data_IF_571651963462
#
_entry.id   IF_571651963462
#
_cell.length_a   1.000
_cell.length_b   1.000
_cell.length_c   1.000
_cell.angle_alpha   90.00
_cell.angle_beta   90.00
_cell.angle_gamma   90.00
#
_symmetry.space_group_name_H-M   'P 1'
#
loop_
_entity.id
_entity.type
_entity.pdbx_description
1 polymer ?
#
# COMPACT_ATOMS: atom_id res chain seq x y z
N UNK A 1 -3.62 -24.00 4.97
CA UNK A 1 -3.71 -23.14 3.52
C UNK A 1 -4.99 -23.06 2.99
N UNK A 2 -5.06 -23.85 2.21
CA UNK A 2 -6.00 -23.90 1.41
C UNK A 2 -7.00 -23.49 1.99
N UNK A 3 -8.23 -24.09 2.93
CA UNK A 3 -9.02 -23.44 3.77
C UNK A 3 -9.29 -22.25 3.82
N UNK A 4 -8.04 -21.23 4.07
CA UNK A 4 -7.79 -19.77 4.68
C UNK A 4 -8.35 -19.16 2.98
N UNK A 5 -7.33 -19.84 2.27
CA UNK A 5 -7.23 -18.76 0.89
C UNK A 5 -8.70 -18.96 0.18
N UNK A 6 -9.40 -19.81 0.13
CA UNK A 6 -10.55 -20.09 0.02
C UNK A 6 -11.61 -19.35 0.69
N UNK A 7 -11.76 -19.37 1.89
CA UNK A 7 -12.47 -17.96 3.14
C UNK A 7 -11.86 -17.21 2.37
N UNK A 8 -10.89 -15.88 2.27
CA UNK A 8 -10.89 -14.91 2.10
C UNK A 8 -11.15 -14.35 0.49
N UNK A 9 -10.86 -15.36 -0.25
CA UNK A 9 -11.67 -15.60 -1.62
C UNK A 9 -13.04 -15.13 -1.94
N UNK A 10 -14.02 -15.99 -0.85
CA UNK A 10 -15.20 -15.39 -0.64
C UNK A 10 -15.58 -14.44 -0.37
N UNK A 11 -14.99 -14.19 1.17
CA UNK A 11 -15.14 -12.51 1.40
C UNK A 11 -14.87 -11.58 0.27
N UNK A 12 -13.97 -11.96 -0.30
CA UNK A 12 -13.47 -10.90 -1.19
C UNK A 12 -14.52 -10.40 -2.84
N UNK A 13 -14.94 -11.77 -3.11
CA UNK A 13 -16.09 -12.04 -4.27
C UNK A 13 -16.94 -11.37 -3.85
N UNK A 14 -17.40 -11.62 -1.90
CA UNK A 14 -19.25 -11.46 -1.81
C UNK A 14 -18.84 -9.71 -1.90
N UNK A 15 -17.83 -9.24 -0.97
CA UNK A 15 -18.10 -7.61 -1.33
C UNK A 15 -17.87 -7.15 -2.55
N UNK A 16 -16.83 -7.56 -3.89
CA UNK A 16 -17.05 -7.28 -5.29
C UNK A 16 -18.60 -6.94 -5.92
N UNK A 17 -19.74 -8.29 -4.94
CA UNK A 17 -21.02 -8.36 -5.32
C UNK A 17 -21.58 -7.39 -4.88
N UNK A 18 -21.96 -7.16 -3.73
CA UNK A 18 -22.51 -6.62 -2.99
C UNK A 18 -22.45 -4.92 -2.19
N UNK A 19 -20.92 -4.80 -2.40
CA UNK A 19 -20.60 -3.75 -2.02
C UNK A 19 -20.23 -3.35 -0.13
N UNK A 20 -21.34 -3.80 0.37
CA UNK A 20 -21.16 -4.05 2.30
C UNK A 20 -22.25 -5.31 2.12
N UNK A 21 -21.60 -6.05 3.25
CA UNK A 21 -22.13 -7.22 3.82
C UNK A 21 -22.88 -7.22 4.92
N UNK A 22 -23.26 -6.29 5.91
CA UNK A 22 -23.95 -5.74 6.87
C UNK A 22 -25.19 -6.08 6.61
N UNK A 23 -25.74 -6.16 5.88
CA UNK A 23 -27.20 -6.43 5.36
C UNK A 23 -27.63 -8.05 4.61
N UNK A 24 -26.47 -8.44 4.73
CA UNK A 24 -26.63 -9.58 3.58
C UNK A 24 -26.82 -10.96 4.78
N UNK A 25 -27.83 -11.99 3.86
CA UNK A 25 -28.01 -13.39 4.54
C UNK A 25 -27.15 -14.47 4.04
N UNK A 26 -26.70 -15.02 5.08
CA UNK A 26 -25.86 -16.29 4.36
C UNK A 26 -26.57 -17.29 4.54
N UNK A 27 -26.20 -18.80 3.89
CA UNK A 27 -26.87 -19.91 4.31
C UNK A 27 -25.59 -20.65 3.80
N UNK A 28 -25.64 -21.60 4.94
CA UNK A 28 -24.61 -23.19 5.06
C UNK A 28 -25.45 -24.08 4.62
N UNK A 29 -25.43 -24.87 3.55
CA UNK A 29 -25.74 -26.24 3.43
C UNK A 29 -24.81 -26.92 3.58
N UNK A 30 -24.73 -27.95 4.73
CA UNK A 30 -23.69 -28.44 5.21
C UNK A 30 -23.02 -28.50 6.25
N UNK A 31 -21.81 -29.34 6.67
CA UNK A 31 -21.00 -28.60 7.89
C UNK A 31 -19.50 -29.29 7.37
N UNK A 32 -18.95 -28.88 6.24
CA UNK A 32 -17.12 -28.86 5.81
C UNK A 32 -16.77 -27.51 6.25
N UNK A 33 -14.99 -28.07 7.08
CA UNK A 33 -14.49 -27.36 7.26
C UNK A 33 -14.17 -26.45 6.96
N UNK A 34 -14.23 -26.27 5.59
CA UNK A 34 -14.14 -25.16 4.26
C UNK A 34 -14.88 -23.87 4.63
N UNK A 35 -16.39 -24.87 4.50
CA UNK A 35 -17.59 -23.67 4.21
C UNK A 35 -17.74 -22.91 5.74
N UNK A 36 -17.01 -23.98 6.81
CA UNK A 36 -17.52 -23.55 8.03
C UNK A 36 -16.68 -21.94 7.93
N UNK A 37 -15.36 -22.29 7.79
CA UNK A 37 -14.56 -21.25 7.93
C UNK A 37 -14.65 -19.94 6.75
N UNK A 38 -15.19 -20.41 5.56
CA UNK A 38 -15.68 -19.42 5.34
C UNK A 38 -17.20 -18.77 5.55
N UNK A 39 -17.81 -19.34 6.23
CA UNK A 39 -19.19 -18.65 7.13
C UNK A 39 -18.44 -17.85 7.91
N UNK A 40 -17.41 -18.46 9.20
CA UNK A 40 -16.83 -17.59 10.00
C UNK A 40 -16.32 -16.35 9.78
N UNK A 41 -15.74 -16.46 8.20
CA UNK A 41 -15.22 -15.19 7.89
C UNK A 41 -16.56 -14.07 7.48
N UNK A 42 -17.35 -14.38 6.91
CA UNK A 42 -18.45 -13.68 6.48
C UNK A 42 -18.94 -13.26 7.91
N UNK A 43 -19.28 -13.91 8.65
CA UNK A 43 -20.09 -13.78 10.06
C UNK A 43 -19.11 -12.36 10.74
N UNK A 44 -17.62 -12.40 10.52
CA UNK A 44 -16.41 -11.78 11.10
C UNK A 44 -16.62 -10.09 10.47
N UNK A 45 -16.97 -10.08 8.87
CA UNK A 45 -17.31 -8.73 8.49
C UNK A 45 -18.90 -7.93 8.55
N UNK A 46 -19.60 -9.00 9.59
CA UNK A 46 -20.84 -8.07 10.04
C UNK A 46 -21.98 -8.87 9.21
N UNK A 47 -22.48 -9.79 8.40
CA UNK A 47 -23.11 -10.15 7.86
C UNK A 47 -24.67 -10.43 8.66
N UNK A 48 -25.76 -9.89 8.69
CA UNK A 48 -26.79 -9.93 9.42
C UNK A 48 -27.42 -10.97 10.02
N UNK A 49 -27.73 -12.33 9.18
CA UNK A 49 -28.54 -13.39 9.33
C UNK A 49 -27.42 -14.46 9.07
N UNK A 50 -27.23 -15.77 9.46
CA UNK A 50 -26.52 -16.70 8.99
C UNK A 50 -27.62 -17.97 9.37
N UNK A 51 -27.92 -18.59 8.20
CA UNK A 51 -28.42 -19.49 8.47
C UNK A 51 -27.85 -21.21 8.07
N UNK A 52 -27.94 -22.00 9.01
CA UNK A 52 -27.15 -23.58 9.18
C UNK A 52 -28.10 -24.86 8.61
N UNK A 53 -28.20 -25.66 7.63
CA UNK A 53 -28.57 -26.33 7.38
C UNK A 53 -27.85 -27.58 6.72
N UNK A 54 -28.64 -28.66 7.43
CA UNK A 54 -27.76 -30.16 7.07
C UNK A 54 -28.61 -31.53 7.16
N UNK A 55 -28.83 -31.89 6.49
CA UNK A 55 -29.20 -33.50 6.61
C UNK A 55 -29.37 -34.06 7.91
N UNK A 56 -28.18 -33.90 8.93
CA UNK A 56 -27.97 -34.33 10.04
C UNK A 56 -28.15 -32.84 11.05
N UNK A 57 -29.63 -33.18 11.91
CA UNK A 57 -29.95 -31.83 12.40
C UNK A 57 -28.73 -31.44 13.94
N UNK A 58 -28.28 -32.24 13.81
CA UNK A 58 -27.32 -32.01 15.18
C UNK A 58 -25.76 -31.48 14.61
N UNK A 59 -25.46 -31.87 13.19
CA UNK A 59 -24.27 -30.84 12.99
C UNK A 59 -24.72 -29.21 12.44
N UNK A 60 -26.22 -29.49 11.93
CA UNK A 60 -26.66 -27.99 11.83
C UNK A 60 -26.56 -26.83 12.97
N UNK A 61 -27.01 -27.83 13.98
CA UNK A 61 -27.32 -26.93 15.45
C UNK A 61 -26.30 -26.85 15.93
N UNK A 62 -25.07 -27.76 16.21
CA UNK A 62 -23.60 -27.62 16.37
C UNK A 62 -22.75 -26.50 15.61
N UNK A 63 -23.03 -26.44 14.74
CA UNK A 63 -22.09 -25.36 13.44
C UNK A 63 -22.92 -23.66 13.89
N UNK A 64 -24.23 -23.93 14.06
CA UNK A 64 -25.16 -22.94 14.10
C UNK A 64 -24.74 -22.12 15.96
N UNK A 65 -24.69 -22.80 16.46
CA UNK A 65 -24.04 -22.83 18.00
C UNK A 65 -22.71 -21.66 17.95
N UNK A 66 -22.06 -22.68 17.33
CA UNK A 66 -20.20 -21.74 17.13
C UNK A 66 -19.96 -21.12 16.32
N UNK A 67 -21.23 -20.50 15.37
CA UNK A 67 -21.45 -19.21 14.59
C UNK A 67 -22.03 -18.05 14.99
N UNK A 68 -23.00 -18.68 16.05
CA UNK A 68 -24.01 -17.89 16.75
C UNK A 68 -25.42 -17.69 15.48
N UNK A 69 -25.16 -18.43 14.51
CA UNK A 69 -26.49 -18.76 13.08
C UNK A 69 -27.78 -19.24 13.95
N UNK A 70 -28.89 -19.10 13.26
CA UNK A 70 -29.90 -20.13 12.92
C UNK A 70 -29.91 -21.00 12.41
N UNK A 71 -30.07 -22.40 12.84
CA UNK A 71 -30.28 -24.11 12.00
C UNK A 71 -31.40 -23.77 11.72
N UNK A 72 -31.85 -24.50 10.16
CA UNK A 72 -32.84 -24.94 9.51
C UNK A 72 -33.00 -26.30 9.14
N UNK A 73 -34.20 -26.58 9.22
CA UNK A 73 -34.29 -27.91 8.76
C UNK A 73 -34.15 -28.01 7.61
N UNK A 74 -33.38 -29.34 6.92
CA UNK A 74 -32.80 -29.65 5.53
C UNK A 74 -33.83 -29.36 4.42
N UNK A 75 -35.35 -29.76 5.10
CA UNK A 75 -36.27 -29.75 4.15
C UNK A 75 -36.99 -27.97 3.44
N UNK A 76 -36.53 -27.00 4.44
CA UNK A 76 -36.48 -26.19 4.87
C UNK A 76 -35.93 -24.44 4.05
N UNK A 77 -34.73 -25.52 3.96
CA UNK A 77 -33.66 -24.64 2.62
C UNK A 77 -33.89 -23.81 1.61
N UNK A 78 -35.20 -24.99 0.31
CA UNK A 78 -35.30 -24.18 -1.11
C UNK A 78 -36.60 -23.01 -0.77
N UNK A 79 -37.28 -22.97 0.55
CA UNK A 79 -37.75 -22.01 0.79
C UNK A 79 -37.17 -20.94 0.70
N UNK A 80 -36.48 -21.07 1.85
CA UNK A 80 -35.25 -19.98 2.21
C UNK A 80 -34.25 -19.12 1.38
N UNK A 81 -34.34 -19.61 0.56
CA UNK A 81 -33.14 -19.45 -0.64
C UNK A 81 -34.06 -17.76 -1.26
N UNK A 82 -35.13 -17.69 -1.02
CA UNK A 82 -36.00 -16.25 -1.44
C UNK A 82 -35.08 -14.97 -0.63
N UNK A 83 -34.77 -15.37 0.82
CA UNK A 83 -33.79 -14.60 1.64
C UNK A 83 -32.81 -14.86 1.69
N UNK A 84 -32.36 -15.58 1.13
CA UNK A 84 -30.93 -15.70 1.19
C UNK A 84 -29.94 -14.52 0.00
N UNK A 85 -28.64 -14.38 0.43
CA UNK A 85 -28.02 -13.43 -0.85
C UNK A 85 -26.88 -14.36 -1.02
N UNK A 86 -26.22 -15.06 -0.18
CA UNK A 86 -24.97 -16.05 -0.09
C UNK A 86 -25.23 -17.62 0.11
N UNK A 87 -24.97 -18.46 -0.52
CA UNK A 87 -25.30 -19.55 -0.24
C UNK A 87 -23.66 -20.35 -0.57
N UNK A 88 -23.35 -20.67 0.94
CA UNK A 88 -22.01 -21.36 0.76
C UNK A 88 -22.61 -23.49 0.75
N UNK A 89 -21.84 -23.73 0.24
CA UNK A 89 -22.06 -25.31 -0.03
C UNK A 89 -21.30 -26.20 0.06
N UNK A 90 -21.22 -27.27 0.64
CA UNK A 90 -20.05 -28.46 1.25
C UNK A 90 -20.90 -29.37 1.83
N UNK A 91 -21.41 -29.97 1.20
CA UNK A 91 -22.25 -31.49 1.50
C UNK A 91 -21.53 -32.84 0.81
N UNK A 92 -21.80 -33.84 1.23
CA UNK A 92 -21.40 -35.04 0.87
C UNK A 92 -22.24 -36.12 -0.38
N UNK A 93 -23.17 -34.95 -0.99
CA UNK A 93 -24.35 -35.56 -1.80
C UNK A 93 -23.92 -36.29 -2.88
N UNK A 94 -24.03 -37.25 -3.61
CA UNK A 94 -23.77 -37.97 -4.85
C UNK A 94 -24.09 -37.22 -6.19
N UNK A 95 -25.08 -36.32 -5.67
CA UNK A 95 -25.73 -35.52 -7.28
C UNK A 95 -25.61 -34.12 -6.72
N UNK A 96 -26.04 -32.76 -7.12
CA UNK A 96 -26.56 -31.89 -7.34
C UNK A 96 -27.99 -31.74 -6.32
N UNK A 97 -27.78 -30.79 -5.19
CA UNK A 97 -29.05 -30.60 -4.39
C UNK A 97 -29.74 -28.88 -5.04
N UNK A 98 -29.03 -28.09 -5.36
CA UNK A 98 -29.60 -27.08 -5.46
C UNK A 98 -29.48 -27.45 -7.49
N UNK A 99 -30.55 -27.02 -7.79
CA UNK A 99 -31.03 -26.99 -9.59
C UNK A 99 -31.40 -25.82 -9.87
N UNK A 100 -31.66 -25.84 -11.41
CA UNK A 100 -31.72 -24.34 -12.09
C UNK A 100 -33.21 -24.16 -12.19
N UNK A 101 -34.39 -24.81 -11.53
CA UNK A 101 -35.69 -24.67 -11.72
C UNK A 101 -35.96 -23.52 -10.18
N UNK A 102 -35.23 -24.61 -9.20
CA UNK A 102 -35.12 -23.63 -8.14
C UNK A 102 -34.27 -22.48 -7.74
N UNK A 103 -33.72 -22.11 -8.40
CA UNK A 103 -32.61 -21.11 -8.14
C UNK A 103 -33.62 -20.03 -8.70
N UNK A 104 -34.19 -20.62 -10.02
CA UNK A 104 -35.40 -19.44 -10.87
C UNK A 104 -36.28 -18.87 -10.41
N UNK A 105 -36.84 -19.56 -9.59
CA UNK A 105 -37.90 -19.85 -9.08
C UNK A 105 -37.90 -18.58 -7.82
N UNK A 106 -36.50 -18.60 -7.09
CA UNK A 106 -36.25 -17.98 -6.10
C UNK A 106 -36.04 -16.58 -6.47
N UNK A 107 -34.93 -16.30 -7.77
CA UNK A 107 -34.51 -15.18 -8.52
C UNK A 107 -36.29 -14.79 -8.45
N UNK A 108 -37.26 -14.99 -9.51
CA UNK A 108 -38.56 -14.25 -9.69
C UNK A 108 -39.17 -13.84 -8.34
N UNK A 109 -38.87 -14.33 -7.06
CA UNK A 109 -39.70 -13.59 -5.95
C UNK A 109 -38.51 -12.44 -5.75
N UNK A 110 -37.29 -12.98 -5.84
CA UNK A 110 -35.78 -11.76 -5.06
C UNK A 110 -35.85 -10.25 -6.35
N UNK A 111 -36.86 -10.50 -7.13
CA UNK A 111 -37.13 -9.34 -7.99
C UNK A 111 -35.50 -8.79 -8.98
N UNK A 112 -34.51 -10.22 -9.02
CA UNK A 112 -33.47 -9.85 -9.36
C UNK A 112 -31.96 -9.38 -8.37
N UNK A 113 -32.47 -9.03 -7.24
CA UNK A 113 -31.49 -8.92 -6.48
C UNK A 113 -30.54 -10.02 -6.35
N UNK A 114 -29.28 -9.51 -6.37
CA UNK A 114 -27.79 -10.77 -6.52
C UNK A 114 -28.08 -11.83 -5.86
N UNK A 115 -27.71 -12.80 -5.92
CA UNK A 115 -27.39 -14.47 -5.19
C UNK A 115 -25.84 -14.84 -5.49
N UNK A 116 -24.98 -15.08 -4.88
CA UNK A 116 -23.86 -15.44 -4.70
C UNK A 116 -23.74 -16.96 -4.37
N UNK A 117 -23.53 -17.72 -4.88
CA UNK A 117 -23.05 -19.25 -4.25
C UNK A 117 -21.52 -20.17 -4.62
N UNK A 118 -21.37 -20.39 -3.34
CA UNK A 118 -20.01 -21.01 -3.64
C UNK A 118 -20.18 -22.53 -3.16
N UNK A 119 -19.79 -23.16 -4.31
CA UNK A 119 -19.80 -24.72 -4.09
C UNK A 119 -18.80 -25.03 -3.92
N UNK A 120 -18.35 -25.75 -2.60
CA UNK A 120 -17.46 -26.82 -2.10
C UNK A 120 -17.38 -27.68 -1.68
N UNK A 121 -18.11 -28.68 -2.97
CA UNK A 121 -18.56 -29.90 -3.09
C UNK A 121 -18.04 -30.65 -3.91
N UNK A 122 -17.91 -31.76 -3.48
CA UNK A 122 -16.89 -32.92 -4.84
C UNK A 122 -17.67 -33.86 -4.60
N UNK A 123 -18.57 -34.56 -5.08
CA UNK A 123 -19.22 -33.88 -6.77
C UNK A 123 -19.96 -32.92 -6.23
N UNK A 124 -20.31 -31.65 -7.24
CA UNK A 124 -20.31 -30.34 -6.51
C UNK A 124 -22.41 -30.96 -6.12
N UNK A 125 -22.40 -30.06 -5.48
CA UNK A 125 -23.97 -29.34 -4.83
C UNK A 125 -24.80 -28.80 -5.87
N UNK A 126 -24.39 -28.00 -6.45
CA UNK A 126 -24.81 -27.00 -7.35
C UNK A 126 -24.78 -27.20 -8.59
N UNK A 127 -26.04 -27.43 -9.74
CA UNK A 127 -25.83 -27.40 -10.81
C UNK A 127 -25.46 -26.07 -11.81
N UNK A 128 -24.13 -26.36 -12.72
CA UNK A 128 -23.99 -24.89 -13.20
C UNK A 128 -24.68 -24.10 -13.64
N UNK A 129 -25.32 -24.81 -14.37
CA UNK A 129 -26.58 -24.40 -15.62
C UNK A 129 -27.51 -22.75 -14.59
N UNK A 130 -27.04 -23.37 -13.42
CA UNK A 130 -27.61 -21.45 -12.87
C UNK A 130 -26.91 -20.65 -12.47
N UNK A 131 -25.74 -20.79 -13.08
CA UNK A 131 -25.14 -19.40 -13.52
C UNK A 131 -24.82 -18.88 -15.02
N UNK A 132 -26.42 -19.51 -16.05
CA UNK A 132 -26.86 -18.90 -17.04
C UNK A 132 -27.95 -18.01 -16.54
N UNK A 133 -28.54 -17.66 -14.98
CA UNK A 133 -29.34 -16.53 -14.94
C UNK A 133 -28.67 -15.64 -14.54
N UNK A 134 -29.35 -14.27 -14.79
CA UNK A 134 -29.10 -13.07 -14.64
C UNK A 134 -29.36 -12.51 -12.76
N UNK A 135 -27.59 -12.18 -12.78
CA UNK A 135 -27.36 -11.62 -11.36
C UNK A 135 -27.40 -12.94 -10.12
N UNK A 136 -27.09 -14.11 -10.91
CA UNK A 136 -26.52 -15.15 -10.28
C UNK A 136 -25.11 -15.65 -10.72
N UNK A 137 -24.00 -15.59 -9.51
CA UNK A 137 -22.90 -15.86 -9.49
C UNK A 137 -22.71 -17.11 -9.00
N UNK A 138 -21.95 -18.51 -9.57
CA UNK A 138 -21.72 -19.77 -9.11
C UNK A 138 -20.31 -19.60 -9.84
N UNK A 139 -19.48 -20.17 -8.29
CA UNK A 139 -17.75 -20.05 -8.09
C UNK A 139 -17.85 -21.43 -7.13
N UNK A 140 -16.83 -22.18 -7.96
CA UNK A 140 -16.19 -23.34 -6.86
C UNK A 140 -14.95 -23.26 -6.81
N UNK A 141 -14.64 -24.27 -5.61
CA UNK A 141 -13.05 -24.01 -5.13
C UNK A 141 -11.92 -23.26 -5.94
N UNK A 142 -11.91 -23.92 -7.43
CA UNK A 142 -10.99 -23.84 -8.39
C UNK A 142 -11.11 -22.12 -8.79
N UNK A 143 -12.52 -21.87 -8.85
CA UNK A 143 -12.50 -20.20 -9.55
C UNK A 143 -12.27 -19.24 -8.34
N UNK A 144 -12.60 -19.76 -6.73
CA UNK A 144 -12.04 -18.84 -6.10
C UNK A 144 -10.09 -18.79 -5.62
N UNK A 145 -9.44 -20.05 -6.13
CA UNK A 145 -8.48 -20.47 -5.84
C UNK A 145 -7.92 -19.55 -6.91
N UNK A 146 -8.21 -19.55 -7.95
CA UNK A 146 -7.67 -17.56 -8.80
C UNK A 146 -7.64 -16.87 -8.90
N UNK A 147 -9.11 -16.22 -8.39
CA UNK A 147 -9.13 -15.01 -8.01
C UNK A 147 -7.97 -14.46 -6.65
N UNK A 148 -7.44 -15.19 -6.16
CA UNK A 148 -6.12 -15.41 -4.85
C UNK A 148 -4.86 -14.99 -5.74
N UNK A 149 -4.99 -16.15 -6.25
CA UNK A 149 -3.63 -15.50 -7.16
C UNK A 149 -3.79 -14.04 -8.12
N UNK A 150 -4.76 -13.66 -8.65
CA UNK A 150 -4.94 -12.37 -9.26
C UNK A 150 -4.88 -11.72 -8.61
N UNK A 151 -5.57 -11.20 -7.43
CA UNK A 151 -4.95 -10.34 -6.23
C UNK A 151 -3.69 -10.11 -5.79
N UNK A 152 -2.94 -11.40 -5.79
CA UNK A 152 -1.43 -11.30 -5.15
C UNK A 152 -0.26 -10.81 -6.20
N UNK A 153 -0.68 -11.19 -7.26
CA UNK A 153 0.13 -10.43 -8.67
C UNK A 153 -0.13 -9.17 -9.11
N UNK A 154 -1.18 -8.80 -8.53
CA UNK A 154 -1.70 -7.14 -8.47
C UNK A 154 -1.16 -6.43 -7.40
N UNK A 155 -1.30 -6.83 -6.20
CA UNK A 155 -0.26 -6.53 -5.25
C UNK A 155 1.28 -6.70 -5.08
N UNK A 156 1.77 -7.05 -5.78
CA UNK A 156 2.93 -7.25 -6.25
C UNK A 156 3.29 -6.47 -7.29
N UNK A 157 2.44 -5.82 -7.98
CA UNK A 157 2.91 -4.90 -8.78
C UNK A 157 2.85 -3.82 -8.61
N UNK A 158 1.86 -3.30 -7.50
CA UNK A 158 1.80 -2.05 -6.99
C UNK A 158 2.82 -1.96 -5.82
N UNK A 159 3.32 -3.19 -5.55
CA UNK A 159 4.53 -2.97 -4.11
C UNK A 159 5.87 -2.28 -5.21
N UNK A 160 6.19 -2.84 -6.45
CA UNK A 160 7.15 -3.17 -7.01
C UNK A 160 7.06 -1.04 -7.62
N UNK A 161 5.81 -0.70 -8.10
CA UNK A 161 5.90 1.23 -8.37
C UNK A 161 6.09 1.47 -7.24
N UNK A 162 5.40 1.06 -6.16
CA UNK A 162 5.88 2.12 -5.19
C UNK A 162 7.51 2.43 -4.70
N UNK A 163 8.01 1.46 -4.42
CA UNK A 163 9.72 0.81 -4.46
C UNK A 163 10.45 2.01 -4.95
N UNK A 164 10.02 2.14 -6.97
CA UNK A 164 10.49 2.46 -7.37
C UNK A 164 10.07 4.45 -7.05
N UNK A 165 8.99 4.79 -6.64
CA UNK A 165 8.92 6.26 -6.34
C UNK A 165 9.92 5.66 -4.69
N UNK A 166 10.31 5.31 -4.00
CA UNK A 166 11.18 5.19 -3.14
C UNK A 166 13.15 5.46 -3.70
N UNK A 167 13.15 4.84 -4.03
CA UNK A 167 14.50 5.28 -5.53
C UNK A 167 14.47 6.49 -5.54
N UNK A 168 13.66 6.99 -6.61
CA UNK A 168 13.97 8.42 -7.15
C UNK A 168 14.04 9.42 -5.97
N UNK A 169 13.05 9.11 -4.83
CA UNK A 169 13.15 10.00 -3.62
C UNK A 169 14.41 9.80 -2.62
N UNK A 170 15.19 8.40 -2.37
CA UNK A 170 16.50 8.23 -2.38
C UNK A 170 17.35 9.44 -2.95
N UNK A 171 17.56 9.24 -4.12
CA UNK A 171 18.47 9.73 -5.42
C UNK A 171 18.45 11.85 -4.94
N UNK A 172 16.80 12.11 -5.09
CA UNK A 172 16.89 13.09 -4.84
C UNK A 172 17.56 14.22 -3.74
N UNK A 173 17.30 13.05 -2.21
CA UNK A 173 17.72 13.09 -1.24
C UNK A 173 19.32 13.10 -1.42
N UNK A 174 19.80 12.28 -1.64
CA UNK A 174 21.61 12.43 -1.57
C UNK A 174 21.73 13.15 -2.66
N UNK A 175 21.54 13.81 -3.59
CA UNK A 175 21.55 14.82 -4.77
C UNK A 175 21.95 16.34 -3.94
N UNK A 176 20.00 16.26 -2.86
CA UNK A 176 20.58 17.15 -2.22
C UNK A 176 21.18 17.25 -0.95
N UNK A 177 21.98 16.16 0.12
CA UNK A 177 22.50 16.14 0.84
C UNK A 177 24.15 16.67 0.51
N UNK A 178 24.64 16.18 -0.68
CA UNK A 178 26.01 16.64 -1.37
C UNK A 178 26.06 18.12 -1.74
N UNK A 179 24.99 18.38 -1.78
CA UNK A 179 25.09 20.29 -1.61
C UNK A 179 25.77 21.24 -1.01
N UNK A 180 25.71 20.30 0.58
CA UNK A 180 25.61 20.92 1.86
C UNK A 180 27.31 20.76 2.27
N UNK A 181 27.68 19.91 1.53
CA UNK A 181 29.09 19.20 1.86
C UNK A 181 30.23 20.57 1.36
N UNK A 182 29.77 21.44 0.70
CA UNK A 182 30.58 22.37 -0.23
C UNK A 182 30.59 23.83 1.02
N UNK A 183 29.48 23.82 1.67
CA UNK A 183 29.52 24.82 2.89
C UNK A 183 30.44 25.03 3.69
N UNK A 184 31.47 24.00 4.30
CA UNK A 184 31.86 24.15 5.22
C UNK A 184 33.21 25.18 4.87
N UNK A 185 33.35 24.63 3.36
CA UNK A 185 34.62 24.89 2.60
C UNK A 185 35.10 26.39 2.35
N UNK A 186 33.54 26.41 1.85
CA UNK A 186 33.02 28.25 1.58
C UNK A 186 33.93 29.09 2.82
N UNK A 187 32.93 28.47 3.68
CA UNK A 187 32.97 29.73 5.58
C UNK A 187 34.47 29.48 5.70
N UNK A 188 35.16 28.62 5.53
CA UNK A 188 36.55 28.41 5.82
C UNK A 188 37.58 29.51 5.11
N UNK A 189 37.50 29.02 3.36
CA UNK A 189 38.11 30.32 2.53
C UNK A 189 37.80 31.78 2.44
N UNK A 190 36.74 31.73 2.78
CA UNK A 190 35.75 33.15 3.23
C UNK A 190 36.87 33.49 4.49
N UNK A 191 37.03 33.00 5.80
CA UNK A 191 37.47 33.33 6.87
C UNK A 191 38.88 33.42 6.73
N UNK A 192 39.55 32.48 5.75
CA UNK A 192 41.10 32.40 5.42
C UNK A 192 41.38 34.03 5.04
N UNK A 193 40.98 34.49 3.66
CA UNK A 193 41.20 35.12 3.01
C UNK A 193 41.08 36.66 4.08
N UNK A 194 40.16 36.56 4.51
CA UNK A 194 39.43 37.76 5.95
C UNK A 194 40.62 37.92 6.74
N UNK A 195 41.46 36.87 7.57
CA UNK A 195 42.56 37.21 8.10
C UNK A 195 43.57 37.35 7.42
N UNK A 196 43.78 37.41 6.45
CA UNK A 196 44.91 37.71 5.40
C UNK A 196 44.35 39.40 4.98
N UNK A 197 43.29 39.65 5.34
CA UNK A 197 42.73 41.31 4.41
C UNK A 197 43.17 41.70 5.86
N UNK A 198 43.06 41.57 6.85
CA UNK A 198 43.05 42.36 8.23
C UNK A 198 44.16 42.27 8.99
N UNK A 199 45.24 41.38 8.61
CA UNK A 199 46.39 41.71 8.98
C UNK A 199 47.56 42.16 8.04
N UNK A 200 47.06 42.38 6.66
CA UNK A 200 47.82 43.17 6.00
C UNK A 200 47.28 44.86 6.01
N UNK A 201 45.98 44.71 6.07
CA UNK A 201 45.12 46.35 6.40
C UNK A 201 45.97 47.22 7.96
N UNK A 202 45.89 45.90 8.64
CA UNK A 202 46.21 46.53 10.07
C UNK A 202 48.11 46.68 9.69
N UNK A 203 48.82 45.97 9.12
CA UNK A 203 50.43 46.10 9.60
C UNK A 203 50.50 48.07 8.37
N UNK A 204 49.46 47.53 7.47
CA UNK A 204 49.48 48.88 6.45
C UNK A 204 49.36 50.06 7.15
N UNK A 205 48.40 50.06 7.95
CA UNK A 205 47.71 51.39 8.65
C UNK A 205 48.39 51.77 9.89
N UNK A 206 49.64 50.89 10.16
CA UNK A 206 50.16 50.99 11.03
C UNK A 206 51.51 51.76 11.03
N UNK A 207 52.44 51.97 9.32
CA UNK A 207 52.96 52.66 8.73
C UNK A 207 52.72 53.92 8.29
N UNK A 208 51.28 54.22 8.09
CA UNK A 208 50.56 55.26 7.12
C UNK A 208 50.69 56.56 8.68
N UNK A 209 51.05 56.46 9.72
CA UNK A 209 50.34 57.11 10.94
C UNK A 209 48.99 57.34 10.85
N UNK A 210 48.64 58.79 11.55
CA UNK A 210 47.00 59.03 12.04
C UNK A 210 46.31 59.43 10.57
N UNK A 211 45.41 58.56 10.46
CA UNK A 211 44.39 58.86 9.15
C UNK A 211 43.02 59.68 9.32
N UNK A 212 42.57 59.98 8.81
CA UNK A 212 41.11 60.69 9.08
C UNK A 212 39.88 59.46 8.67
N UNK A 213 39.05 59.61 9.15
CA UNK A 213 37.84 58.32 9.25
C UNK A 213 37.63 57.91 8.09
N UNK A 214 37.45 59.07 6.93
CA UNK A 214 37.06 58.86 5.35
C UNK A 214 38.15 57.71 4.91
N UNK A 215 39.42 57.98 5.23
CA UNK A 215 40.21 57.40 4.34
C UNK A 215 40.80 56.00 4.84
N UNK A 216 40.69 55.77 6.00
CA UNK A 216 40.65 54.37 6.75
C UNK A 216 39.15 53.61 6.51
N UNK A 217 38.04 54.36 5.96
CA UNK A 217 37.02 53.26 5.39
C UNK A 217 37.18 53.23 4.18
N UNK A 218 37.97 54.14 3.27
CA UNK A 218 38.32 53.89 1.80
C UNK A 218 39.48 52.80 1.49
N UNK A 219 40.64 52.34 2.35
CA UNK A 219 41.35 51.26 2.71
C UNK A 219 40.36 50.24 2.99
N UNK A 220 39.24 50.24 3.90
CA UNK A 220 38.68 48.87 4.15
C UNK A 220 37.83 48.64 2.79
N UNK A 221 37.37 49.34 2.59
CA UNK A 221 36.22 49.38 1.24
C UNK A 221 36.98 48.62 -0.01
N UNK A 222 38.79 49.40 -0.41
CA UNK A 222 38.82 48.55 -1.44
C UNK A 222 40.00 47.32 -1.27
N UNK A 223 40.49 46.87 -0.10
CA UNK A 223 40.83 45.51 -0.13
C UNK A 223 39.63 44.98 0.42
N UNK A 224 38.05 45.14 0.76
CA UNK A 224 36.82 44.22 1.02
C UNK A 224 36.81 43.42 -0.37
N UNK A 225 37.14 44.93 -1.71
CA UNK A 225 36.61 44.66 -2.51
C UNK A 225 37.53 43.96 -3.46
N UNK A 226 38.50 43.84 -3.44
CA UNK A 226 39.61 42.81 -3.63
C UNK A 226 39.56 41.07 -3.39
N UNK A 227 38.99 41.12 -2.53
CA UNK A 227 39.03 39.74 -1.55
C UNK A 227 37.00 39.23 -2.06
N UNK A 228 36.53 40.12 -2.06
CA UNK A 228 34.97 39.67 -2.89
C UNK A 228 35.49 39.35 -3.91
N UNK A 229 36.21 40.24 -4.76
CA UNK A 229 36.56 39.57 -6.37
C UNK A 229 37.14 38.39 -6.59
N UNK A 230 38.18 37.95 -5.67
CA UNK A 230 39.50 37.04 -6.02
C UNK A 230 38.54 36.12 -5.51
N UNK A 231 37.61 36.14 -4.50
CA UNK A 231 36.86 34.87 -3.82
C UNK A 231 35.29 34.16 -4.60
N UNK A 232 35.14 35.28 -5.35
CA UNK A 232 34.01 35.16 -6.07
C UNK A 232 33.78 33.52 -7.17
N UNK A 233 34.95 33.63 -7.72
CA UNK A 233 35.07 32.34 -8.89
C UNK A 233 35.08 31.04 -8.07
N UNK A 234 36.16 30.92 -7.15
CA UNK A 234 35.72 29.71 -5.99
C UNK A 234 34.46 29.25 -5.78
N UNK A 235 34.02 29.93 -5.05
CA UNK A 235 32.86 29.90 -4.87
C UNK A 235 31.41 29.86 -5.41
N UNK A 236 32.12 29.91 -6.74
CA UNK A 236 30.99 29.41 -7.53
C UNK A 236 31.08 28.47 -7.92
N UNK A 237 32.55 28.31 -8.56
CA UNK A 237 33.06 27.05 -8.62
C UNK A 237 32.60 25.87 -7.60
N UNK A 238 32.85 25.88 -6.38
CA UNK A 238 32.39 24.90 -5.64
C UNK A 238 30.71 24.75 -5.38
N UNK A 239 29.83 25.55 -5.59
CA UNK A 239 28.84 25.59 -5.68
C UNK A 239 28.38 24.67 -6.82
N UNK A 240 28.77 25.18 -8.03
CA UNK A 240 28.72 24.07 -9.34
C UNK A 240 29.03 22.86 -9.53
N UNK A 241 30.04 22.69 -8.88
CA UNK A 241 30.50 21.40 -8.67
C UNK A 241 29.59 20.19 -7.62
N UNK A 242 28.86 21.06 -6.67
CA UNK A 242 27.94 20.44 -6.12
C UNK A 242 26.68 20.06 -6.82
N UNK A 243 26.56 20.54 -7.43
CA UNK A 243 25.06 20.54 -8.68
C UNK A 243 25.29 19.29 -9.54
N UNK A 244 26.81 19.23 -9.72
CA UNK A 244 27.25 18.35 -10.85
C UNK A 244 27.94 16.91 -10.15
N UNK A 245 27.43 16.87 -9.36
CA UNK A 245 28.18 15.36 -8.29
C UNK A 245 29.48 15.40 -8.28
N UNK A 246 30.38 16.61 -8.22
CA UNK A 246 32.08 16.51 -8.63
C UNK A 246 32.51 17.52 -7.03
N UNK A 247 31.36 17.59 -6.29
CA UNK A 247 31.87 18.32 -5.16
C UNK A 247 32.99 17.42 -3.82
N UNK A 248 33.34 16.82 -3.89
CA UNK A 248 34.34 16.05 -3.23
C UNK A 248 35.64 16.76 -3.70
N UNK A 249 35.87 16.35 -5.08
CA UNK A 249 37.20 16.49 -5.07
C UNK A 249 37.11 18.16 -5.52
N UNK A 250 36.13 18.85 -6.09
CA UNK A 250 36.69 20.07 -5.92
C UNK A 250 36.82 21.22 -4.68
N UNK A 251 35.88 20.00 -3.52
CA UNK A 251 36.30 20.90 -1.92
C UNK A 251 37.66 20.46 -1.28
N UNK A 252 37.89 18.79 -2.36
CA UNK A 252 39.69 18.57 -1.60
C UNK A 252 40.57 19.75 -2.60
N UNK A 253 40.37 19.87 -3.60
CA UNK A 253 41.28 20.90 -4.19
C UNK A 253 41.10 22.28 -3.63
N UNK A 254 39.94 22.78 -3.27
CA UNK A 254 40.29 24.19 -2.56
C UNK A 254 40.63 23.75 -1.46
N UNK A 255 40.32 23.10 -0.67
CA UNK A 255 40.97 23.08 0.41
C UNK A 255 42.72 22.78 0.61
N UNK A 256 43.24 22.27 -0.26
CA UNK A 256 44.53 21.99 -0.54
C UNK A 256 45.20 23.39 -1.17
N UNK A 257 44.81 24.05 -1.97
CA UNK A 257 44.92 25.13 -2.26
C UNK A 257 45.65 26.30 -2.07
N UNK A 258 44.16 26.75 -0.66
CA UNK A 258 44.11 27.63 0.06
C UNK A 258 44.59 27.11 1.74
N UNK A 259 45.19 25.64 1.96
CA UNK A 259 45.50 25.03 3.06
C UNK A 259 44.83 25.46 4.26
N UNK A 260 43.63 24.70 3.92
CA UNK A 260 42.34 24.91 4.76
C UNK A 260 41.88 23.85 5.56
N UNK A 261 42.89 22.76 5.55
CA UNK A 261 42.69 21.81 6.32
C UNK A 261 43.37 21.31 7.61
N UNK A 262 43.42 22.76 8.81
CA UNK A 262 43.58 22.90 10.09
C UNK A 262 42.28 22.40 10.88
#
# INVERSE_FOLDING_TARGET
>A
DHAVSVSYAAVELAKKIFESLQQRTVMVLGAGETAELAARHLVNQGVAQVYITNRTAERAERLAQALQAKALPWEAFPEHLVYTDIVLSSTSAPHTIIDLPMVREAMRVRRGRPMFFIDIAVPRDIAPAVNTLENVFLYDVDDLHNVVQENLRERQREALAAEELVWREVRHFQQWLEVRDAVPTIVALRQHAEAIRQQELEKTLAKLGPLAEHQRRALEALTSGIVNKLLHAPTVYLKRSSQEGQVRDAVQMVRHLFHLDG
#
